data_IF_607580141233
#
_entry.id   IF_607580141233
#
_cell.length_a   1.000
_cell.length_b   1.000
_cell.length_c   1.000
_cell.angle_alpha   90.00
_cell.angle_beta   90.00
_cell.angle_gamma   90.00
#
_symmetry.space_group_name_H-M   'P 1'
#
loop_
_entity.id
_entity.type
_entity.pdbx_description
1 polymer ?
#
# COMPACT_ATOMS: atom_id res chain seq x y z
N UNK A 1 -4.79 -0.29 -18.01
CA UNK A 1 -4.49 -1.02 -16.75
C UNK A 1 -4.14 0.05 -15.17
N UNK A 2 -3.37 1.12 -15.67
CA UNK A 2 -2.92 1.95 -14.00
C UNK A 2 -4.44 2.61 -14.13
N UNK A 3 -4.90 3.62 -14.65
CA UNK A 3 -5.67 4.35 -14.66
C UNK A 3 -6.83 3.26 -14.45
N UNK A 4 -7.27 2.65 -14.60
CA UNK A 4 -8.65 1.57 -14.06
C UNK A 4 -7.73 0.90 -13.02
N UNK A 5 -6.74 0.46 -12.47
CA UNK A 5 -6.91 0.30 -11.33
C UNK A 5 -6.42 1.15 -9.91
N UNK A 6 -6.32 2.65 -10.47
CA UNK A 6 -6.34 3.33 -9.73
C UNK A 6 -7.58 3.86 -9.29
N UNK A 7 -9.06 3.92 -10.11
CA UNK A 7 -9.79 4.36 -10.46
C UNK A 7 -10.64 3.04 -9.44
N UNK A 8 -10.78 1.54 -9.70
CA UNK A 8 -11.02 0.50 -9.08
C UNK A 8 -10.53 0.83 -7.76
N UNK A 9 -9.19 1.43 -7.22
CA UNK A 9 -9.07 1.18 -5.43
C UNK A 9 -9.78 2.45 -5.13
N UNK A 10 -9.97 3.73 -5.69
CA UNK A 10 -10.40 4.43 -5.25
C UNK A 10 -12.12 4.44 -4.83
N UNK A 11 -12.89 3.84 -5.69
CA UNK A 11 -14.26 3.01 -5.60
C UNK A 11 -13.95 1.97 -4.49
N UNK A 12 -13.45 0.90 -4.10
CA UNK A 12 -13.10 0.14 -2.97
C UNK A 12 -13.16 1.41 -2.05
N UNK A 13 -12.25 2.25 -1.82
CA UNK A 13 -12.23 3.05 -0.40
C UNK A 13 -13.25 3.58 -0.32
N UNK A 14 -14.07 4.23 -0.81
CA UNK A 14 -15.53 4.63 -0.93
C UNK A 14 -16.50 3.71 -0.46
N UNK A 15 -16.78 2.51 -1.10
CA UNK A 15 -17.48 1.44 -0.59
C UNK A 15 -17.31 1.14 0.60
N UNK A 16 -15.89 0.98 1.03
CA UNK A 16 -15.71 0.78 2.85
C UNK A 16 -16.17 1.31 3.28
N UNK A 17 -15.56 2.78 2.91
CA UNK A 17 -15.81 4.37 4.01
C UNK A 17 -17.60 3.53 3.91
N UNK A 18 -18.45 4.24 3.33
CA UNK A 18 -20.04 3.62 3.40
C UNK A 18 -20.81 2.44 3.69
N UNK A 19 -20.34 1.55 3.48
CA UNK A 19 -20.35 0.13 4.53
C UNK A 19 -20.14 0.24 6.24
N UNK A 20 -18.64 0.69 6.58
CA UNK A 20 -18.35 1.76 8.38
C UNK A 20 -19.76 2.31 8.47
N UNK A 21 -20.29 3.15 7.78
CA UNK A 21 -21.14 4.00 8.11
C UNK A 21 -22.68 3.40 8.34
N UNK A 22 -22.55 2.75 7.41
CA UNK A 22 -24.15 2.15 7.31
C UNK A 22 -24.13 0.73 8.26
N UNK A 23 -22.99 -0.13 8.32
CA UNK A 23 -23.30 -1.57 9.39
C UNK A 23 -22.49 -1.40 10.42
N UNK A 24 -21.55 -0.36 10.70
CA UNK A 24 -20.59 -0.17 11.98
C UNK A 24 -19.72 -0.75 11.55
N UNK A 25 -18.19 -0.11 12.35
CA UNK A 25 -16.34 -0.05 12.43
C UNK A 25 -16.47 -1.43 12.22
N UNK A 26 -16.44 -2.95 11.94
CA UNK A 26 -15.84 -3.96 11.77
C UNK A 26 -15.09 -4.40 10.89
N UNK A 27 -13.33 -3.90 10.81
CA UNK A 27 -12.62 -3.94 9.62
C UNK A 27 -12.17 -5.23 9.38
N UNK A 28 -11.84 -5.59 10.96
CA UNK A 28 -11.79 -7.40 10.56
C UNK A 28 -12.15 -7.88 10.03
N UNK A 29 -13.24 -7.99 10.35
CA UNK A 29 -14.38 -9.05 9.27
C UNK A 29 -14.73 -8.54 7.85
N UNK A 30 -14.71 -6.92 7.67
CA UNK A 30 -14.75 -6.64 6.07
C UNK A 30 -13.53 -6.92 5.45
N UNK A 31 -12.11 -6.88 6.17
CA UNK A 31 -10.97 -7.54 5.37
C UNK A 31 -11.06 -9.15 5.21
N UNK A 32 -11.55 -9.75 6.05
CA UNK A 32 -11.82 -11.48 6.15
C UNK A 32 -12.71 -11.26 4.98
N UNK A 33 -14.16 -10.86 4.67
CA UNK A 33 -14.95 -11.43 3.77
C UNK A 33 -14.22 -11.06 2.12
N UNK A 34 -14.02 -9.83 2.03
CA UNK A 34 -13.16 -9.03 0.65
C UNK A 34 -12.08 -10.27 0.38
N UNK A 35 -11.14 -10.67 0.89
CA UNK A 35 -10.18 -11.61 0.86
C UNK A 35 -10.73 -12.88 0.84
N UNK A 36 -11.65 -13.57 1.85
CA UNK A 36 -12.25 -14.52 0.74
C UNK A 36 -13.35 -14.63 -0.31
N UNK A 37 -13.70 -14.04 -0.81
CA UNK A 37 -14.36 -13.61 -1.30
C UNK A 37 -13.53 -13.61 -2.86
N UNK A 38 -11.76 -13.36 -2.61
CA UNK A 38 -10.91 -13.11 -3.82
C UNK A 38 -10.42 -14.63 -4.38
N UNK A 39 -10.75 -15.09 -2.98
CA UNK A 39 -9.88 -16.91 -3.15
C UNK A 39 -10.36 -17.41 -4.03
N UNK A 40 -11.61 -17.60 -4.70
CA UNK A 40 -12.48 -18.16 -5.39
C UNK A 40 -12.06 -17.76 -6.61
N UNK A 41 -11.81 -16.05 -6.28
CA UNK A 41 -11.49 -15.59 -7.99
C UNK A 41 -10.29 -15.75 -8.53
N UNK A 42 -9.47 -16.03 -7.51
CA UNK A 42 -7.61 -16.79 -8.02
C UNK A 42 -7.60 -18.19 -8.36
N UNK A 43 -8.19 -19.18 -8.45
CA UNK A 43 -8.61 -20.04 -9.12
C UNK A 43 -8.69 -20.22 -10.63
N UNK A 44 -9.41 -19.26 -10.95
CA UNK A 44 -9.07 -18.78 -12.35
C UNK A 44 -7.45 -18.63 -13.15
N UNK A 45 -6.70 -17.85 -12.12
CA UNK A 45 -5.28 -18.20 -12.34
C UNK A 45 -4.23 -19.07 -11.88
N UNK A 46 -5.11 -19.87 -11.61
CA UNK A 46 -4.45 -21.62 -10.73
C UNK A 46 -2.95 -22.14 -11.71
N UNK A 47 -2.98 -22.04 -13.08
CA UNK A 47 -2.43 -22.17 -13.97
C UNK A 47 -1.13 -21.57 -13.72
N UNK A 48 -0.99 -20.07 -13.62
CA UNK A 48 -0.05 -19.46 -13.59
C UNK A 48 0.54 -19.37 -12.06
N UNK A 49 -0.53 -19.48 -11.28
CA UNK A 49 0.28 -19.66 -10.01
C UNK A 49 1.05 -21.02 -9.92
N UNK A 50 0.92 -21.87 -10.34
CA UNK A 50 1.52 -23.39 -10.63
C UNK A 50 3.10 -23.20 -10.88
N UNK A 51 2.98 -22.50 -12.28
CA UNK A 51 3.63 -22.13 -13.13
C UNK A 51 4.83 -21.23 -11.77
N UNK A 52 4.72 -20.31 -11.34
CA UNK A 52 5.57 -19.87 -10.56
C UNK A 52 5.24 -20.29 -9.31
N UNK A 53 5.19 -21.31 -8.76
CA UNK A 53 5.46 -22.08 -7.78
C UNK A 53 6.83 -22.89 -8.11
N UNK A 54 6.48 -23.71 -9.12
CA UNK A 54 7.37 -24.21 -9.55
C UNK A 54 8.60 -23.54 -10.20
N UNK A 55 8.79 -22.35 -10.47
CA UNK A 55 10.16 -21.29 -10.58
C UNK A 55 10.33 -21.39 -8.98
N UNK A 56 9.78 -20.98 -8.15
CA UNK A 56 10.01 -20.98 -6.47
C UNK A 56 10.76 -21.61 -6.52
N UNK A 57 10.40 -22.79 -6.22
CA UNK A 57 11.06 -24.36 -5.38
C UNK A 57 12.45 -24.37 -6.52
N UNK A 58 12.49 -23.90 -7.37
CA UNK A 58 14.00 -24.21 -8.79
C UNK A 58 14.90 -23.44 -8.12
N UNK A 59 14.48 -21.92 -7.24
CA UNK A 59 15.59 -20.88 -6.95
C UNK A 59 16.64 -21.31 -5.77
N UNK A 60 17.84 -20.54 -6.20
CA UNK A 60 18.46 -20.97 -5.22
C UNK A 60 18.25 -20.54 -3.62
N UNK A 61 18.66 -21.86 -2.74
CA UNK A 61 18.70 -21.55 -1.37
C UNK A 61 18.86 -20.18 -0.59
N UNK A 62 18.27 -19.47 0.41
CA UNK A 62 18.42 -18.37 0.85
C UNK A 62 19.75 -18.25 1.69
N UNK A 63 20.34 -17.03 1.08
CA UNK A 63 21.82 -16.99 1.86
C UNK A 63 21.58 -15.52 2.85
N UNK A 64 21.94 -15.52 3.81
CA UNK A 64 21.53 -14.79 5.04
C UNK A 64 23.12 -14.03 5.71
N UNK A 65 24.01 -13.39 4.64
CA UNK A 65 25.66 -13.61 5.42
C UNK A 65 26.03 -15.06 5.36
N UNK A 66 26.43 -15.64 6.51
CA UNK A 66 27.27 -17.05 6.62
C UNK A 66 26.06 -18.00 6.92
N UNK A 67 24.68 -18.35 6.94
CA UNK A 67 23.92 -18.93 6.99
C UNK A 67 23.26 -18.52 5.81
N UNK A 68 23.07 -20.31 5.21
CA UNK A 68 22.66 -21.06 4.04
C UNK A 68 21.43 -21.97 4.77
N UNK A 69 20.87 -20.87 4.48
CA UNK A 69 19.10 -21.96 4.47
C UNK A 69 18.55 -23.00 3.59
N UNK A 70 18.50 -24.35 3.41
CA UNK A 70 18.21 -25.34 2.34
C UNK A 70 16.89 -25.06 1.87
N UNK A 71 15.60 -23.34 2.56
CA UNK A 71 14.71 -22.98 2.14
C UNK A 71 14.91 -22.16 0.48
N UNK A 72 14.27 -22.46 -0.32
CA UNK A 72 14.57 -21.61 -1.51
C UNK A 72 14.45 -20.10 -1.27
N UNK A 73 15.03 -19.35 -1.52
CA UNK A 73 15.15 -17.65 -1.68
C UNK A 73 13.76 -17.04 -1.86
N UNK A 74 13.12 -17.02 -3.37
CA UNK A 74 11.71 -16.53 -3.46
C UNK A 74 11.01 -16.92 -2.73
N UNK A 75 10.71 -18.20 -2.05
CA UNK A 75 9.21 -18.73 -0.86
C UNK A 75 9.89 -17.57 0.50
N UNK A 76 11.58 -17.26 0.56
CA UNK A 76 11.36 -16.65 2.07
C UNK A 76 11.00 -15.46 1.47
N UNK A 77 11.50 -14.29 0.38
CA UNK A 77 11.20 -12.89 -0.26
C UNK A 77 9.51 -12.76 -0.51
N UNK A 78 8.42 -13.64 -0.56
CA UNK A 78 7.10 -14.13 -0.97
C UNK A 78 6.86 -14.03 0.80
N UNK A 79 7.35 -14.81 1.39
CA UNK A 79 6.82 -14.52 2.68
C UNK A 79 6.80 -13.58 3.45
N UNK A 80 7.79 -12.53 3.53
CA UNK A 80 8.51 -11.41 4.16
C UNK A 80 7.51 -10.22 3.28
N UNK A 81 7.55 -10.46 2.03
CA UNK A 81 6.45 -9.62 1.13
C UNK A 81 4.95 -9.83 1.86
N UNK A 82 4.24 -11.26 2.06
CA UNK A 82 3.31 -11.38 2.94
C UNK A 82 2.68 -10.69 3.88
N UNK A 83 3.76 -10.75 4.86
CA UNK A 83 3.56 -10.59 6.10
C UNK A 83 3.64 -8.65 6.32
N UNK A 84 4.66 -8.09 5.48
CA UNK A 84 4.81 -6.78 4.92
C UNK A 84 3.08 -6.25 4.88
N UNK A 85 3.09 -6.71 3.63
CA UNK A 85 1.55 -6.35 3.17
C UNK A 85 0.36 -6.64 3.93
N UNK A 86 0.33 -7.52 4.68
CA UNK A 86 -0.73 -8.41 6.19
C UNK A 86 -0.84 -6.79 6.35
N UNK A 87 0.38 -6.77 7.41
CA UNK A 87 0.12 -5.62 8.43
C UNK A 87 0.26 -4.11 7.89
N UNK A 88 0.23 -4.14 6.54
CA UNK A 88 0.05 -2.35 5.94
C UNK A 88 -1.35 -2.97 5.83
N UNK A 89 -2.03 -3.65 4.68
CA UNK A 89 -3.71 -3.73 4.34
C UNK A 89 -4.44 -3.93 5.77
N UNK A 90 -4.12 -4.42 7.23
CA UNK A 90 -4.38 -3.97 8.40
C UNK A 90 -4.59 -2.32 8.67
N UNK A 91 -3.78 -1.94 8.56
CA UNK A 91 -3.47 -0.62 9.05
C UNK A 91 -4.52 0.08 7.88
N UNK A 92 -4.53 0.02 6.75
CA UNK A 92 -4.98 0.76 5.75
C UNK A 92 -6.89 0.61 5.76
N UNK A 93 -7.05 -0.34 6.52
CA UNK A 93 -9.01 -1.05 6.98
C UNK A 93 -9.12 -0.59 8.21
N UNK A 94 -8.02 -0.52 9.09
CA UNK A 94 -8.43 0.38 10.74
C UNK A 94 -8.70 1.94 10.32
N UNK A 95 -7.96 2.42 9.13
CA UNK A 95 -7.71 3.64 9.22
C UNK A 95 -9.10 4.41 7.96
N UNK A 96 -9.60 3.41 7.28
CA UNK A 96 -10.42 3.71 6.56
C UNK A 96 -11.48 3.61 7.56
N UNK A 97 -11.95 3.21 8.72
CA UNK A 97 -12.99 3.27 9.90
C UNK A 97 -13.07 4.11 10.40
N UNK A 98 -11.61 5.11 10.53
CA UNK A 98 -11.70 6.27 11.54
C UNK A 98 -11.50 7.38 10.74
N UNK A 99 -10.81 7.23 9.69
CA UNK A 99 -10.71 8.70 8.18
C UNK A 99 -11.66 8.62 7.06
N UNK A 100 -12.10 9.78 6.70
CA UNK A 100 -12.94 10.04 5.33
C UNK A 100 -11.47 8.70 4.16
N UNK A 101 -12.12 8.22 3.10
CA UNK A 101 -11.66 7.85 2.11
C UNK A 101 -10.54 9.06 1.32
N UNK A 102 -10.64 10.36 1.45
CA UNK A 102 -9.65 11.05 0.57
C UNK A 102 -8.68 10.69 1.74
N UNK A 103 -8.63 11.25 2.87
CA UNK A 103 -7.22 10.70 3.87
C UNK A 103 -6.26 9.48 3.62
N UNK A 104 -7.05 8.61 3.80
CA UNK A 104 -7.10 7.12 3.48
C UNK A 104 -5.92 7.27 2.37
N UNK A 105 -6.49 7.38 1.23
CA UNK A 105 -6.26 7.72 -0.17
C UNK A 105 -4.61 8.49 -0.26
N UNK A 106 -4.90 9.69 0.60
CA UNK A 106 -3.20 10.20 0.87
C UNK A 106 -2.37 9.72 1.16
N UNK A 107 -2.97 9.29 2.62
CA UNK A 107 -2.04 8.36 3.60
C UNK A 107 -1.32 7.00 3.12
N UNK A 108 -1.78 6.35 1.94
CA UNK A 108 -1.61 5.42 0.72
C UNK A 108 -0.39 5.64 -0.07
N UNK A 109 -0.84 7.00 -0.52
CA UNK A 109 0.31 7.55 -1.70
C UNK A 109 1.47 7.99 -0.89
N UNK A 110 1.62 8.78 0.28
CA UNK A 110 2.67 9.05 1.23
C UNK A 110 3.43 7.68 0.99
N UNK A 111 2.56 6.61 2.04
CA UNK A 111 3.84 5.44 2.10
C UNK A 111 4.00 5.21 1.15
N UNK A 112 3.58 4.91 -0.37
CA UNK A 112 4.22 4.59 -2.06
C UNK A 112 5.59 5.56 -1.87
N UNK A 113 5.12 6.38 -1.92
CA UNK A 113 6.33 7.57 -2.19
C UNK A 113 7.31 7.52 -1.65
N UNK A 114 7.25 7.55 0.12
CA UNK A 114 8.33 7.12 1.37
C UNK A 114 9.17 5.66 1.23
N UNK A 115 8.47 4.79 0.48
CA UNK A 115 9.06 3.45 0.23
C UNK A 115 9.79 3.59 -1.29
N UNK A 116 9.52 4.56 -2.21
CA UNK A 116 10.15 4.52 -3.19
C UNK A 116 11.15 5.65 -2.81
N UNK A 117 11.28 7.01 -2.36
CA UNK A 117 12.63 7.34 -1.84
C UNK A 117 13.61 6.63 -1.25
N UNK A 118 12.64 5.37 0.06
CA UNK A 118 13.98 4.36 0.65
C UNK A 118 14.36 3.50 -0.22
N UNK A 119 13.69 3.00 -1.66
CA UNK A 119 14.51 2.59 -2.67
C UNK A 119 15.50 2.93 -3.65
N UNK A 120 15.43 4.52 -3.71
CA UNK A 120 16.64 5.11 -4.65
C UNK A 120 17.46 5.08 -3.56
N UNK A 121 17.58 5.47 -1.97
CA UNK A 121 18.38 5.55 -1.21
C UNK A 121 19.60 4.61 -1.23
N UNK A 122 18.97 3.37 -0.93
CA UNK A 122 19.41 2.15 -0.87
C UNK A 122 19.79 1.36 -2.22
N UNK A 123 19.44 1.73 -3.37
CA UNK A 123 20.11 1.18 -4.59
C UNK A 123 21.12 2.09 -4.89
N UNK A 124 21.26 3.29 -4.65
CA UNK A 124 22.18 4.35 -5.00
C UNK A 124 21.91 4.75 -6.33
N UNK A 125 20.65 4.64 -6.65
CA UNK A 125 20.11 5.36 -8.39
C UNK A 125 20.38 6.71 -8.55
N UNK A 126 20.99 7.31 -9.54
CA UNK A 126 20.79 8.62 -9.27
C UNK A 126 19.64 9.57 -9.89
N UNK A 127 19.40 10.32 -8.42
CA UNK A 127 18.29 11.24 -8.56
C UNK A 127 18.34 11.73 -9.54
N UNK A 128 17.37 11.89 -10.36
CA UNK A 128 16.88 12.77 -11.90
C UNK A 128 16.48 13.56 -11.45
N UNK A 129 16.62 15.01 -12.10
CA UNK A 129 15.52 16.02 -11.90
C UNK A 129 14.10 16.23 -11.78
N UNK A 130 13.87 15.04 -12.68
CA UNK A 130 12.80 14.52 -12.44
C UNK A 130 11.91 14.54 -11.19
N UNK A 131 12.60 13.28 -10.67
CA UNK A 131 12.68 13.01 -8.99
C UNK A 131 12.53 13.93 -8.32
N UNK A 132 13.08 14.75 -8.07
CA UNK A 132 12.99 16.75 -7.36
C UNK A 132 11.76 16.99 -7.67
N UNK A 133 11.29 17.36 -8.59
CA UNK A 133 9.99 18.23 -9.08
C UNK A 133 8.65 16.79 -8.69
N UNK A 134 8.94 15.71 -8.50
CA UNK A 134 8.35 14.58 -8.48
C UNK A 134 7.40 14.86 -6.48
N UNK A 135 8.90 14.86 -6.10
CA UNK A 135 8.78 15.00 -4.52
C UNK A 135 8.62 15.97 -3.76
N UNK A 136 9.00 16.86 -4.58
CA UNK A 136 8.38 18.59 -4.57
C UNK A 136 6.98 18.69 -4.33
N UNK A 137 6.36 17.88 -5.48
CA UNK A 137 4.98 17.91 -5.82
C UNK A 137 3.78 17.20 -5.01
N UNK A 138 4.49 16.24 -4.28
CA UNK A 138 4.04 15.21 -3.34
C UNK A 138 3.70 15.50 -1.94
N UNK A 139 5.20 16.30 -1.33
CA UNK A 139 4.97 16.91 -0.26
C UNK A 139 4.28 18.14 -0.39
N UNK A 140 4.27 19.15 -1.35
CA UNK A 140 3.40 20.27 -1.73
C UNK A 140 1.75 20.23 -1.54
N UNK A 141 1.31 18.99 -2.56
CA UNK A 141 0.20 18.17 -2.24
C UNK A 141 -0.71 18.13 -0.95
N UNK A 142 0.39 17.19 -0.17
CA UNK A 142 0.24 17.07 1.47
C UNK A 142 -0.08 18.42 2.27
N UNK A 143 1.01 18.67 2.20
CA UNK A 143 0.02 20.44 2.93
C UNK A 143 -0.48 20.92 2.68
N UNK A 144 -1.15 21.07 1.51
CA UNK A 144 -2.40 21.47 0.83
C UNK A 144 -3.36 20.63 1.28
N UNK A 145 -3.33 20.03 1.27
CA UNK A 145 -4.10 19.07 1.87
C UNK A 145 -4.38 19.13 3.60
N UNK A 146 -3.32 19.06 4.13
CA UNK A 146 -3.13 18.95 5.84
C UNK A 146 -3.66 20.71 5.84
N UNK A 147 -3.85 21.48 5.65
CA UNK A 147 -4.38 22.65 5.95
C UNK A 147 -3.71 23.75 6.54
N UNK A 148 -2.37 23.22 6.47
CA UNK A 148 -1.38 23.98 7.80
C UNK A 148 -1.38 25.29 7.59
N UNK A 149 -2.05 26.18 6.52
CA UNK A 149 -1.61 27.35 6.08
C UNK A 149 -3.30 27.81 6.24
N UNK A 150 -4.40 27.46 6.59
CA UNK A 150 -5.00 27.82 6.42
C UNK A 150 -5.53 28.51 7.77
N UNK A 151 -4.96 27.31 8.96
CA UNK A 151 -5.47 27.83 10.37
C UNK A 151 -4.67 29.14 11.00
N UNK A 152 -3.80 29.56 9.99
CA UNK A 152 -2.93 31.03 10.13
C UNK A 152 -3.57 31.84 9.89
N UNK A 153 -4.52 32.24 9.11
CA UNK A 153 -5.34 33.11 8.79
C UNK A 153 -6.64 33.39 9.47
N UNK A 154 -6.69 32.20 10.02
CA UNK A 154 -8.05 32.75 10.90
C UNK A 154 -7.91 33.17 12.79
N UNK A 155 -6.68 33.06 12.66
CA UNK A 155 -5.79 34.10 13.89
C UNK A 155 -5.29 35.42 13.74
N UNK A 156 -5.22 35.66 12.13
CA UNK A 156 -4.77 37.02 12.00
C UNK A 156 -5.96 37.97 11.76
N UNK A 157 -6.90 37.30 11.44
CA UNK A 157 -7.80 38.28 11.54
C UNK A 157 -9.13 38.54 12.49
N UNK A 158 -9.07 37.87 13.73
CA UNK A 158 -9.57 38.50 15.23
C UNK A 158 -8.42 39.13 16.22
N UNK A 159 -7.23 39.81 15.49
CA UNK A 159 -6.27 40.81 16.39
C UNK A 159 -6.52 42.08 15.69
#
# INVERSE_FOLDING_TARGET
MLIFALLASAYLAICQQRMYETYGKYPEEAMFVIHAVSLPLFSFMGADILAAAKKFSESAPFELGSLVLPVPSLWMNLFLSCVLQYYCIRFVYRLNAEVEALTVTLVVTLRKFLSLVVSIWWFQNPFTGQHWIGAFLVFAGTLAFADIWSRKDLEKKNK
#
